data_IF_514017253055
#
_entry.id   IF_514017253055
#
_cell.length_a   1.000
_cell.length_b   1.000
_cell.length_c   1.000
_cell.angle_alpha   90.00
_cell.angle_beta   90.00
_cell.angle_gamma   90.00
#
_symmetry.space_group_name_H-M   'P 1'
#
loop_
_entity.id
_entity.type
_entity.pdbx_description
1 polymer ?
#
# COMPACT_ATOMS: atom_id res chain seq x y z
N UNK A 1 -5.81 3.94 70.57
CA UNK A 1 -4.81 2.93 69.59
C UNK A 1 -5.21 1.79 69.78
N UNK A 2 -5.89 1.36 68.98
CA UNK A 2 -6.52 -0.62 69.35
C UNK A 2 -5.84 -1.06 68.24
N UNK A 3 -5.61 -2.18 68.70
CA UNK A 3 -5.47 -3.70 67.65
C UNK A 3 -3.97 -3.81 66.82
N UNK A 4 -2.91 -4.42 67.48
CA UNK A 4 -2.68 -6.18 67.88
C UNK A 4 -3.20 -6.64 66.15
N UNK A 5 -1.39 -7.04 65.83
CA UNK A 5 -1.08 -7.97 66.33
C UNK A 5 -1.15 -9.08 65.93
N UNK A 6 -1.89 -9.89 65.01
CA UNK A 6 -2.00 -10.90 64.56
C UNK A 6 -2.48 -11.30 63.37
N UNK A 7 -1.58 -11.42 62.83
CA UNK A 7 -1.76 -12.20 61.34
C UNK A 7 -0.16 -12.68 60.71
N UNK A 8 0.63 -12.94 61.65
CA UNK A 8 1.77 -13.93 61.35
C UNK A 8 1.88 -15.62 62.03
N UNK A 9 0.99 -16.02 61.45
CA UNK A 9 0.96 -17.54 61.60
C UNK A 9 0.68 -18.39 60.48
N UNK A 10 1.41 -18.98 60.40
CA UNK A 10 1.65 -20.25 59.01
C UNK A 10 1.63 -19.75 57.56
N UNK A 11 2.47 -19.33 57.56
CA UNK A 11 3.69 -19.65 56.25
C UNK A 11 4.82 -21.35 56.25
N UNK A 12 3.48 -22.21 56.60
CA UNK A 12 4.26 -23.16 56.83
C UNK A 12 4.91 -23.26 55.49
N UNK A 13 6.54 -23.96 55.91
CA UNK A 13 6.74 -23.73 54.20
C UNK A 13 6.13 -25.43 53.56
N UNK A 14 5.48 -24.78 52.29
CA UNK A 14 4.92 -26.18 51.87
C UNK A 14 5.74 -26.35 50.75
N UNK A 15 6.88 -27.04 50.95
CA UNK A 15 7.91 -28.01 50.24
C UNK A 15 6.99 -28.32 49.15
N UNK A 16 6.88 -27.82 48.14
CA UNK A 16 5.95 -28.28 46.77
C UNK A 16 7.47 -29.28 46.35
N UNK A 17 7.03 -30.68 46.20
CA UNK A 17 7.53 -31.52 45.56
C UNK A 17 7.99 -31.42 44.44
N UNK A 18 9.05 -31.84 43.82
CA UNK A 18 9.95 -30.95 42.72
C UNK A 18 9.44 -32.65 41.44
N UNK A 19 8.33 -32.18 40.89
CA UNK A 19 8.38 -32.76 39.48
C UNK A 19 9.30 -32.98 38.88
N UNK A 20 9.74 -34.52 38.12
CA UNK A 20 10.83 -34.95 37.40
C UNK A 20 10.29 -35.87 35.91
N UNK A 21 10.66 -35.77 35.15
CA UNK A 21 10.38 -36.36 33.94
C UNK A 21 11.54 -37.81 33.66
N UNK A 22 11.12 -39.24 33.59
CA UNK A 22 11.87 -40.19 32.99
C UNK A 22 12.13 -40.83 31.74
N UNK A 23 12.83 -40.88 31.17
CA UNK A 23 12.79 -41.32 30.04
C UNK A 23 12.20 -41.33 28.73
N UNK A 24 11.50 -39.75 28.60
CA UNK A 24 11.70 -38.81 27.54
C UNK A 24 11.72 -39.33 26.26
N UNK A 25 11.24 -39.76 25.31
CA UNK A 25 11.68 -40.53 24.06
C UNK A 25 10.56 -40.26 23.42
N UNK A 26 10.98 -39.42 21.91
CA UNK A 26 10.87 -39.19 21.14
C UNK A 26 11.09 -40.33 19.74
N UNK A 27 9.95 -40.19 19.04
CA UNK A 27 10.18 -41.54 18.18
C UNK A 27 9.26 -40.56 16.86
N UNK A 28 9.87 -40.32 15.82
CA UNK A 28 9.46 -40.30 14.24
C UNK A 28 9.38 -41.37 13.18
N UNK A 29 7.67 -41.34 12.79
CA UNK A 29 7.32 -43.00 11.58
C UNK A 29 7.23 -42.18 10.29
N UNK A 30 7.26 -42.58 9.54
CA UNK A 30 7.24 -42.93 7.97
C UNK A 30 5.78 -43.07 7.88
N UNK A 31 4.81 -42.91 6.51
CA UNK A 31 3.59 -43.20 6.19
C UNK A 31 3.43 -44.75 6.06
N UNK A 32 4.49 -45.50 5.83
CA UNK A 32 4.45 -47.02 6.13
C UNK A 32 4.88 -47.54 7.76
N UNK A 33 4.76 -46.74 8.37
CA UNK A 33 5.44 -47.11 9.86
C UNK A 33 6.04 -47.68 10.14
N UNK A 34 7.23 -47.77 9.58
CA UNK A 34 8.98 -47.92 10.01
C UNK A 34 9.25 -46.76 10.63
N UNK A 35 9.88 -46.59 11.68
CA UNK A 35 10.31 -46.01 12.84
C UNK A 35 12.08 -45.31 11.65
N UNK A 36 11.58 -43.91 11.98
CA UNK A 36 12.78 -43.13 11.22
C UNK A 36 13.69 -42.42 11.91
N UNK A 37 13.79 -42.11 13.07
CA UNK A 37 14.16 -41.65 14.29
C UNK A 37 14.11 -42.15 15.68
N UNK A 38 15.04 -42.75 16.20
CA UNK A 38 14.25 -42.99 17.72
C UNK A 38 15.20 -41.91 18.83
N UNK A 39 14.65 -40.80 19.69
CA UNK A 39 15.95 -40.08 20.46
C UNK A 39 15.08 -40.02 21.56
N UNK A 40 16.28 -40.51 23.00
CA UNK A 40 16.02 -40.26 24.09
C UNK A 40 16.66 -39.10 24.67
N UNK A 41 15.53 -38.27 24.65
CA UNK A 41 16.02 -36.53 25.27
C UNK A 41 16.84 -36.87 26.44
N UNK A 42 17.59 -35.84 26.84
CA UNK A 42 18.07 -35.68 27.92
C UNK A 42 17.34 -34.07 28.48
N UNK A 43 17.09 -34.19 29.92
CA UNK A 43 16.71 -33.13 30.98
C UNK A 43 17.01 -31.65 30.34
N UNK A 44 18.74 -31.85 30.59
CA UNK A 44 19.72 -30.76 30.75
C UNK A 44 20.13 -29.98 28.89
N UNK A 45 20.18 -31.19 28.37
CA UNK A 45 20.60 -30.45 27.19
C UNK A 45 19.70 -30.84 25.71
N UNK A 46 19.20 -29.67 25.30
CA UNK A 46 18.45 -29.35 23.94
C UNK A 46 19.37 -30.93 22.54
N UNK A 47 18.44 -31.01 22.33
CA UNK A 47 19.02 -32.19 21.02
C UNK A 47 19.58 -31.26 19.92
N UNK A 48 20.53 -31.34 19.13
CA UNK A 48 21.39 -30.74 18.78
C UNK A 48 20.80 -30.19 17.14
N UNK A 49 20.02 -31.06 16.82
CA UNK A 49 19.27 -31.43 15.23
C UNK A 49 17.90 -31.68 15.51
N UNK A 50 17.34 -30.55 14.87
CA UNK A 50 15.54 -30.54 14.66
C UNK A 50 15.04 -31.05 14.37
N UNK A 51 13.92 -31.92 14.81
CA UNK A 51 13.25 -33.12 14.02
C UNK A 51 12.52 -32.68 12.99
N UNK A 52 12.70 -33.07 11.75
CA UNK A 52 11.99 -32.68 10.96
C UNK A 52 10.98 -34.08 10.38
N UNK A 53 10.19 -33.37 9.96
CA UNK A 53 8.70 -34.48 9.89
C UNK A 53 8.02 -33.99 8.05
N UNK A 54 7.53 -34.80 7.77
CA UNK A 54 6.91 -34.91 6.67
C UNK A 54 5.49 -34.98 6.41
N UNK A 55 4.63 -34.46 5.48
CA UNK A 55 3.31 -34.32 5.39
C UNK A 55 2.28 -35.65 5.94
N UNK A 56 3.09 -36.96 5.71
CA UNK A 56 2.38 -37.76 6.13
C UNK A 56 3.16 -38.59 7.44
N UNK A 57 3.92 -38.16 7.72
CA UNK A 57 4.73 -38.29 8.91
C UNK A 57 3.71 -38.24 10.28
N UNK A 58 4.06 -39.71 11.45
CA UNK A 58 3.80 -39.26 13.07
C UNK A 58 5.18 -39.16 13.59
N UNK A 59 5.18 -38.16 14.86
CA UNK A 59 5.52 -38.10 16.03
C UNK A 59 4.68 -38.79 17.06
N UNK A 60 6.12 -39.93 17.80
CA UNK A 60 4.99 -40.25 19.30
C UNK A 60 6.30 -39.89 20.23
N UNK A 61 5.13 -38.94 21.14
CA UNK A 61 6.44 -38.48 22.59
C UNK A 61 5.48 -39.43 23.72
N UNK A 62 6.79 -40.15 24.47
CA UNK A 62 6.24 -40.69 25.53
C UNK A 62 7.50 -40.22 26.91
N UNK A 63 6.55 -40.28 27.88
CA UNK A 63 7.43 -40.44 28.94
C UNK A 63 7.31 -40.61 30.27
N UNK A 64 7.43 -40.55 31.58
CA UNK A 64 6.76 -40.58 32.96
C UNK A 64 7.05 -39.71 33.77
N UNK A 65 5.88 -39.25 34.58
CA UNK A 65 6.30 -37.87 35.22
C UNK A 65 6.57 -38.98 36.64
N UNK A 66 7.72 -38.18 37.66
CA UNK A 66 7.54 -39.26 38.83
C UNK A 66 8.33 -37.76 39.97
N UNK A 67 7.42 -37.74 41.05
CA UNK A 67 7.93 -36.93 41.88
C UNK A 67 9.66 -37.42 42.75
N UNK A 68 10.11 -36.07 42.97
CA UNK A 68 11.79 -36.20 43.48
C UNK A 68 11.48 -36.03 44.43
N UNK A 69 11.27 -36.91 45.75
CA UNK A 69 11.44 -36.21 47.22
C UNK A 69 11.01 -37.70 47.87
N UNK A 70 12.51 -37.96 48.33
CA UNK A 70 13.13 -38.79 49.92
C UNK A 70 12.02 -39.81 49.99
N UNK A 71 12.48 -41.30 50.00
CA UNK A 71 12.51 -42.02 50.46
C UNK A 71 13.48 -43.60 49.60
N UNK A 72 14.48 -44.29 49.95
CA UNK A 72 14.78 -45.16 49.23
C UNK A 72 13.89 -45.85 48.08
N UNK A 73 14.21 -45.74 46.51
CA UNK A 73 14.24 -46.93 45.88
C UNK A 73 12.72 -46.64 45.12
N UNK A 74 11.65 -45.76 46.09
CA UNK A 74 10.14 -46.01 45.54
C UNK A 74 9.45 -44.74 44.56
N UNK A 75 9.98 -45.07 43.46
CA UNK A 75 9.55 -44.18 42.18
C UNK A 75 8.30 -43.93 42.43
N UNK A 76 7.15 -42.99 42.60
CA UNK A 76 6.15 -42.56 42.98
C UNK A 76 5.78 -41.64 41.61
N UNK A 77 4.67 -42.62 40.40
CA UNK A 77 4.22 -41.89 39.55
C UNK A 77 3.30 -40.79 39.91
N UNK A 78 3.10 -39.62 39.61
CA UNK A 78 2.29 -38.99 39.54
C UNK A 78 1.39 -38.61 38.83
N UNK A 79 0.17 -38.22 38.75
CA UNK A 79 -0.94 -37.83 37.38
C UNK A 79 -1.16 -36.65 37.85
N UNK A 80 -0.32 -35.66 37.00
CA UNK A 80 -0.83 -34.04 37.73
C UNK A 80 -2.60 -33.84 37.07
N UNK A 81 -2.54 -32.78 37.26
CA UNK A 81 -3.75 -31.69 36.57
C UNK A 81 -3.92 -31.40 35.74
N UNK A 82 -2.69 -30.83 34.78
CA UNK A 82 -2.53 -29.84 33.88
C UNK A 82 -1.33 -30.75 32.74
N UNK A 83 -1.13 -31.06 31.99
CA UNK A 83 -0.44 -31.50 31.17
C UNK A 83 -0.39 -30.93 29.65
N UNK A 84 0.59 -30.12 29.42
CA UNK A 84 0.66 -29.64 27.82
C UNK A 84 1.66 -29.48 27.40
N UNK A 85 1.79 -29.86 26.15
CA UNK A 85 2.53 -29.87 25.27
C UNK A 85 2.30 -28.43 24.50
N UNK A 86 3.35 -27.35 24.19
CA UNK A 86 3.64 -26.06 23.49
C UNK A 86 4.04 -26.38 22.65
N UNK A 87 3.62 -25.81 21.43
CA UNK A 87 4.27 -25.88 19.85
C UNK A 87 4.34 -24.67 19.71
N UNK A 88 5.62 -23.64 19.58
CA UNK A 88 5.86 -22.04 19.72
C UNK A 88 6.91 -22.03 18.47
N UNK A 89 5.89 -21.18 17.68
CA UNK A 89 7.27 -20.19 16.58
C UNK A 89 7.81 -19.26 17.10
N UNK A 90 9.03 -18.94 17.39
CA UNK A 90 9.67 -17.70 17.22
C UNK A 90 9.31 -16.01 16.48
N UNK A 91 9.18 -16.67 15.18
CA UNK A 91 8.65 -15.47 14.13
C UNK A 91 7.78 -15.12 14.05
N UNK A 92 6.68 -15.88 14.37
CA UNK A 92 4.90 -15.55 14.18
C UNK A 92 4.38 -15.07 15.54
N UNK A 93 5.22 -15.50 16.73
CA UNK A 93 4.58 -15.63 17.82
C UNK A 93 3.28 -16.05 18.01
N UNK A 94 2.74 -17.33 17.34
CA UNK A 94 1.77 -18.05 17.35
C UNK A 94 2.35 -19.31 17.96
N UNK A 95 1.35 -19.72 19.00
CA UNK A 95 1.64 -20.64 19.67
C UNK A 95 0.63 -22.16 19.37
N UNK A 96 0.70 -23.09 19.69
CA UNK A 96 -0.24 -24.11 19.51
C UNK A 96 -0.18 -25.13 21.16
N UNK A 97 -1.18 -25.37 21.61
CA UNK A 97 -1.43 -25.93 22.93
C UNK A 97 -2.16 -27.64 22.95
N UNK A 98 -1.44 -28.60 22.81
CA UNK A 98 -1.72 -30.05 22.91
C UNK A 98 -1.50 -30.25 24.72
N UNK A 99 -2.92 -30.79 24.67
CA UNK A 99 -3.62 -31.27 25.95
C UNK A 99 -2.99 -32.99 25.76
N UNK A 100 -1.75 -33.47 26.93
CA UNK A 100 -1.41 -34.37 27.01
C UNK A 100 -2.46 -35.83 28.25
N UNK A 101 -2.63 -36.77 27.90
CA UNK A 101 -3.49 -37.35 28.60
C UNK A 101 -2.56 -38.11 29.49
N UNK A 102 -2.43 -37.85 30.65
CA UNK A 102 -1.96 -38.70 31.62
C UNK A 102 -2.02 -39.83 32.77
N UNK A 103 -1.64 -41.47 32.67
CA UNK A 103 -2.56 -42.41 33.35
C UNK A 103 -2.12 -41.90 35.21
N UNK A 104 -2.67 -42.52 36.15
CA UNK A 104 -2.56 -42.93 37.10
C UNK A 104 -1.58 -42.74 37.74
N UNK A 105 -0.27 -44.08 36.96
CA UNK A 105 0.98 -44.44 36.98
C UNK A 105 1.64 -43.43 36.52
N UNK A 106 1.59 -42.50 35.93
CA UNK A 106 2.24 -40.90 35.56
C UNK A 106 3.20 -41.14 34.41
N UNK A 107 2.56 -42.38 33.44
CA UNK A 107 2.59 -42.44 32.23
C UNK A 107 2.07 -41.83 31.03
N UNK A 108 2.84 -40.60 29.82
CA UNK A 108 2.21 -40.44 29.39
C UNK A 108 2.55 -40.65 27.55
N UNK A 109 1.60 -40.88 26.65
CA UNK A 109 1.80 -40.69 25.62
C UNK A 109 0.94 -40.01 24.93
N UNK A 110 1.76 -39.17 23.92
CA UNK A 110 1.38 -37.85 22.76
C UNK A 110 2.11 -38.33 21.40
N UNK A 111 0.64 -38.69 20.52
CA UNK A 111 0.92 -38.95 18.90
C UNK A 111 0.72 -37.79 18.34
N UNK A 112 1.76 -37.02 17.35
CA UNK A 112 0.92 -36.42 16.44
C UNK A 112 1.05 -36.98 14.76
N UNK A 113 0.23 -36.72 14.11
CA UNK A 113 -0.47 -37.31 12.83
C UNK A 113 -0.31 -36.21 11.94
N UNK A 114 0.61 -35.82 10.78
CA UNK A 114 0.60 -35.02 10.04
C UNK A 114 -0.38 -35.12 8.71
N UNK A 115 -0.44 -36.46 8.37
CA UNK A 115 -1.76 -36.60 7.49
C UNK A 115 -2.98 -36.28 7.92
N UNK A 116 -3.33 -36.33 9.32
CA UNK A 116 -4.53 -35.14 9.80
C UNK A 116 -4.34 -34.57 10.93
N UNK A 117 -3.42 -33.06 10.44
CA UNK A 117 -2.92 -31.90 11.30
C UNK A 117 -3.43 -31.78 12.45
N UNK A 118 -3.90 -31.46 13.66
CA UNK A 118 -4.45 -30.76 14.71
C UNK A 118 -4.70 -29.89 14.49
N UNK A 119 -6.19 -28.95 14.25
CA UNK A 119 -6.49 -27.57 14.16
C UNK A 119 -6.01 -26.47 15.32
N UNK A 120 -5.07 -26.98 16.50
CA UNK A 120 -4.46 -26.49 17.31
C UNK A 120 -3.10 -26.39 17.46
N UNK A 121 -2.42 -26.42 15.93
CA UNK A 121 -1.59 -26.57 15.46
C UNK A 121 -0.91 -24.70 15.43
N UNK A 122 -0.05 -24.25 15.59
CA UNK A 122 0.49 -22.82 14.99
C UNK A 122 0.32 -22.75 13.77
N UNK A 123 0.04 -21.45 12.31
CA UNK A 123 0.47 -22.17 11.03
C UNK A 123 1.88 -21.91 10.94
N UNK A 124 2.34 -23.22 10.31
CA UNK A 124 3.76 -23.29 10.07
C UNK A 124 4.74 -23.20 9.32
N UNK A 125 5.71 -22.17 9.37
CA UNK A 125 6.65 -21.99 8.34
C UNK A 125 7.67 -23.05 8.58
N UNK A 126 8.77 -22.42 7.43
CA UNK A 126 10.59 -23.06 7.05
C UNK A 126 11.24 -22.91 8.78
N UNK A 127 10.54 -22.39 9.30
CA UNK A 127 11.30 -22.09 11.07
C UNK A 127 10.88 -23.44 11.67
N UNK A 128 11.66 -23.70 12.70
CA UNK A 128 11.90 -24.68 13.79
C UNK A 128 11.05 -24.46 14.80
N UNK A 129 10.06 -24.80 15.19
CA UNK A 129 9.28 -25.10 16.17
C UNK A 129 9.67 -25.66 17.67
N UNK A 130 9.41 -24.72 18.98
CA UNK A 130 10.14 -24.72 19.82
C UNK A 130 9.46 -25.87 20.59
N UNK A 131 9.11 -27.08 21.19
CA UNK A 131 8.45 -28.00 21.83
C UNK A 131 8.41 -28.05 23.28
N UNK A 132 7.79 -27.11 24.05
CA UNK A 132 8.18 -27.05 25.58
C UNK A 132 6.87 -28.16 26.29
N UNK A 133 7.60 -28.42 27.08
CA UNK A 133 6.19 -29.63 28.03
C UNK A 133 6.18 -28.57 29.51
N UNK A 134 4.53 -28.83 29.61
CA UNK A 134 4.24 -27.53 30.57
C UNK A 134 3.14 -28.66 31.62
N UNK A 135 3.52 -28.87 32.77
CA UNK A 135 3.08 -29.73 33.59
C UNK A 135 2.71 -28.77 35.14
N UNK A 136 1.64 -29.27 35.21
CA UNK A 136 0.86 -28.30 36.86
C UNK A 136 0.12 -29.39 37.42
N UNK A 137 0.37 -29.30 39.25
CA UNK A 137 -0.51 -29.64 39.95
C UNK A 137 -0.50 -29.33 41.05
N UNK A 138 -1.62 -28.75 42.00
CA UNK A 138 -1.81 -27.67 42.74
C UNK A 138 -0.91 -27.80 44.22
N UNK A 139 -0.22 -28.94 44.24
CA UNK A 139 0.78 -29.92 45.02
C UNK A 139 2.11 -29.76 45.24
N UNK A 140 2.21 -29.68 43.69
CA UNK A 140 3.96 -29.54 42.90
C UNK A 140 4.60 -28.39 42.71
N UNK A 141 5.40 -28.39 42.72
CA UNK A 141 5.89 -27.51 41.96
C UNK A 141 6.03 -26.93 40.65
N UNK A 142 5.75 -25.86 39.26
CA UNK A 142 4.95 -26.27 38.15
C UNK A 142 6.37 -26.35 37.38
N UNK A 143 6.08 -27.17 36.43
CA UNK A 143 7.44 -27.75 35.80
C UNK A 143 7.39 -27.29 34.02
N UNK A 144 8.43 -26.38 33.33
CA UNK A 144 8.61 -26.62 32.41
C UNK A 144 9.82 -26.75 31.73
N UNK A 145 9.64 -27.68 30.81
CA UNK A 145 10.92 -28.25 30.07
C UNK A 145 10.74 -28.18 28.78
N UNK A 146 12.15 -27.23 27.93
CA UNK A 146 12.14 -27.50 26.95
C UNK A 146 12.93 -28.91 26.26
N UNK A 147 11.91 -29.51 25.50
CA UNK A 147 12.15 -30.90 24.71
C UNK A 147 12.95 -30.95 23.81
N UNK A 148 12.67 -30.46 22.75
CA UNK A 148 13.36 -30.80 21.28
C UNK A 148 12.87 -29.07 19.89
N UNK A 149 13.38 -29.12 18.76
CA UNK A 149 13.43 -28.44 18.25
C UNK A 149 12.51 -28.92 16.88
N UNK A 150 11.45 -28.65 16.15
CA UNK A 150 10.63 -29.74 15.39
C UNK A 150 10.41 -28.39 14.42
N UNK A 151 10.58 -29.18 13.14
CA UNK A 151 10.64 -28.53 11.72
C UNK A 151 9.14 -29.24 11.28
N UNK A 152 8.14 -28.48 10.66
CA UNK A 152 6.79 -29.12 9.83
C UNK A 152 6.61 -28.28 8.45
N UNK A 153 6.29 -29.02 7.76
CA UNK A 153 5.58 -29.27 6.52
C UNK A 153 5.17 -27.28 6.29
N UNK A 154 5.17 -27.19 6.03
CA UNK A 154 4.58 -25.45 5.35
C UNK A 154 2.64 -25.75 4.99
N UNK A 155 2.67 -24.90 6.19
CA UNK A 155 0.57 -24.86 6.11
C UNK A 155 -0.11 -23.84 5.89
N UNK A 156 -1.08 -24.13 5.52
CA UNK A 156 -1.94 -22.73 4.71
C UNK A 156 -1.69 -21.91 6.19
N UNK A 157 -1.89 -20.60 5.70
CA UNK A 157 -1.63 -19.49 6.65
C UNK A 157 -2.36 -19.34 7.86
N UNK A 158 -2.65 -18.42 8.94
CA UNK A 158 -3.80 -18.77 10.03
C UNK A 158 -4.64 -17.41 9.35
N UNK A 159 -6.28 -17.80 9.71
CA UNK A 159 -7.09 -17.66 8.85
C UNK A 159 -7.36 -16.05 9.68
N UNK A 160 -7.62 -15.54 8.61
CA UNK A 160 -7.10 -14.16 8.81
C UNK A 160 -9.02 -13.21 9.25
N UNK A 161 -8.88 -12.51 9.95
CA UNK A 161 -10.43 -11.98 10.20
C UNK A 161 -10.94 -11.48 9.64
N UNK A 162 -12.31 -11.00 8.75
CA UNK A 162 -12.71 -10.24 7.97
C UNK A 162 -12.21 -8.26 8.15
N UNK A 163 -12.02 -8.30 9.21
CA UNK A 163 -11.73 -7.11 9.80
C UNK A 163 -11.06 -6.86 10.14
N UNK A 164 -9.58 -7.30 10.18
CA UNK A 164 -7.92 -7.60 10.64
C UNK A 164 -7.42 -6.30 9.47
N UNK A 165 -7.77 -6.08 8.23
CA UNK A 165 -7.70 -4.67 7.24
C UNK A 165 -8.46 -3.68 7.99
N UNK A 166 -9.08 -3.47 8.77
CA UNK A 166 -9.48 -2.37 9.36
C UNK A 166 -8.42 -1.95 10.50
N UNK A 167 -7.52 -2.54 10.89
CA UNK A 167 -6.40 -2.36 11.95
C UNK A 167 -5.21 -1.47 11.78
N UNK A 168 -4.74 -1.70 10.14
CA UNK A 168 -3.88 -1.44 9.46
C UNK A 168 -3.94 -0.10 9.15
N UNK A 169 -3.03 0.82 9.02
CA UNK A 169 -2.98 2.00 7.85
C UNK A 169 -3.40 1.28 6.61
N UNK A 170 -3.81 1.98 5.79
CA UNK A 170 -4.37 2.15 4.59
C UNK A 170 -3.22 2.35 3.54
N UNK A 171 -2.64 1.63 2.39
CA UNK A 171 -1.78 2.93 1.94
C UNK A 171 -2.39 4.28 1.07
N UNK A 172 -1.29 5.16 0.62
CA UNK A 172 -2.01 6.15 0.57
C UNK A 172 -2.41 6.52 -1.25
N UNK A 173 -3.70 7.25 -1.31
CA UNK A 173 -4.31 7.22 -2.31
C UNK A 173 -3.31 8.57 -3.14
N UNK A 174 -2.94 7.73 -4.35
CA UNK A 174 -2.33 9.64 -5.15
C UNK A 174 -3.07 9.63 -6.09
N UNK A 175 -3.64 11.04 -6.68
CA UNK A 175 -4.28 11.24 -7.89
C UNK A 175 -3.47 11.20 -8.78
N UNK A 176 -3.60 10.65 -9.76
CA UNK A 176 -2.83 10.41 -11.32
C UNK A 176 -3.74 11.65 -12.24
N UNK A 177 -2.99 12.54 -12.30
CA UNK A 177 -3.16 13.50 -13.26
C UNK A 177 -3.17 13.12 -14.99
N UNK A 178 -4.06 13.82 -15.85
CA UNK A 178 -3.93 13.08 -17.04
C UNK A 178 -2.31 13.84 -17.48
N UNK A 179 -1.89 13.30 -18.53
CA UNK A 179 -0.85 13.49 -18.69
C UNK A 179 -1.00 15.03 -20.25
N UNK A 180 0.22 15.68 -20.21
CA UNK A 180 -0.04 16.70 -20.99
C UNK A 180 -0.08 16.20 -22.25
N UNK A 181 -0.92 16.78 -23.37
CA UNK A 181 -0.78 16.81 -24.34
C UNK A 181 0.06 16.94 -25.30
N UNK A 182 0.53 16.03 -26.64
CA UNK A 182 1.59 16.43 -27.24
C UNK A 182 1.67 17.63 -27.94
N UNK A 183 2.61 18.77 -27.96
CA UNK A 183 2.43 19.64 -28.85
C UNK A 183 3.11 19.64 -30.53
N UNK A 184 3.25 19.57 -31.34
CA UNK A 184 4.65 19.73 -32.29
C UNK A 184 5.52 20.40 -31.92
N UNK A 185 6.76 19.56 -32.67
CA UNK A 185 8.25 20.97 -32.89
C UNK A 185 8.04 21.84 -33.23
N UNK A 186 8.53 23.34 -32.98
CA UNK A 186 8.60 24.69 -33.03
C UNK A 186 8.56 25.16 -34.32
N UNK A 187 9.67 24.17 -35.15
CA UNK A 187 10.61 24.49 -36.31
C UNK A 187 9.12 24.26 -37.32
N UNK A 188 9.02 22.96 -36.90
CA UNK A 188 7.19 22.83 -37.97
C UNK A 188 6.23 23.64 -38.24
N UNK A 189 5.74 24.19 -36.89
CA UNK A 189 4.92 25.10 -37.02
C UNK A 189 5.08 26.31 -37.23
N UNK A 190 6.96 27.12 -37.23
CA UNK A 190 7.17 27.98 -37.82
C UNK A 190 6.97 28.30 -39.48
N UNK A 191 7.84 26.86 -39.67
CA UNK A 191 7.77 26.68 -41.53
C UNK A 191 6.46 27.03 -42.16
N UNK A 192 4.90 26.05 -41.80
CA UNK A 192 3.51 26.01 -42.23
C UNK A 192 3.23 27.75 -41.49
N UNK A 193 3.47 27.91 -40.50
CA UNK A 193 2.97 29.79 -40.57
C UNK A 193 4.01 30.56 -41.60
N UNK A 194 5.08 30.43 -42.07
CA UNK A 194 5.75 31.15 -42.96
C UNK A 194 4.72 30.56 -44.77
N UNK A 195 4.62 29.59 -45.03
CA UNK A 195 3.63 29.09 -45.78
C UNK A 195 2.44 29.58 -45.53
N UNK A 196 1.71 29.73 -44.85
CA UNK A 196 0.61 30.42 -44.84
C UNK A 196 0.45 32.02 -45.12
N UNK A 197 1.52 32.84 -44.61
CA UNK A 197 2.51 33.84 -44.78
C UNK A 197 2.43 34.03 -46.43
N UNK A 198 2.95 33.28 -47.09
CA UNK A 198 3.19 33.13 -48.71
C UNK A 198 2.55 33.94 -49.81
N UNK A 199 1.35 33.95 -49.51
CA UNK A 199 0.40 34.28 -50.96
C UNK A 199 0.23 36.21 -50.41
N UNK A 200 0.18 36.98 -49.08
CA UNK A 200 0.30 37.86 -48.95
C UNK A 200 1.86 38.37 -49.29
N UNK A 201 3.13 37.58 -49.33
CA UNK A 201 4.10 38.47 -49.64
C UNK A 201 3.72 38.40 -51.40
N UNK A 202 3.55 37.56 -52.41
CA UNK A 202 3.31 37.53 -53.66
C UNK A 202 2.25 38.66 -53.90
N UNK A 203 1.22 38.54 -53.28
CA UNK A 203 0.30 39.80 -53.10
C UNK A 203 0.89 41.12 -53.65
N UNK A 204 1.82 41.32 -51.87
CA UNK A 204 2.21 42.71 -51.87
C UNK A 204 3.10 42.83 -53.28
N UNK A 205 4.13 41.70 -53.42
CA UNK A 205 5.33 41.32 -54.49
C UNK A 205 4.86 42.25 -56.03
N UNK A 206 3.34 41.40 -56.29
CA UNK A 206 2.90 41.49 -57.33
C UNK A 206 2.45 43.52 -58.05
N UNK A 207 2.06 43.71 -56.20
CA UNK A 207 0.81 45.30 -56.27
C UNK A 207 2.14 46.22 -56.21
N UNK A 208 3.22 46.02 -56.14
CA UNK A 208 4.34 46.60 -56.09
C UNK A 208 4.89 46.83 -57.59
N UNK A 209 4.61 46.40 -58.64
CA UNK A 209 4.79 45.99 -60.14
C UNK A 209 3.42 46.68 -60.80
N UNK A 210 2.33 46.68 -60.30
CA UNK A 210 1.20 46.78 -61.01
C UNK A 210 0.16 48.17 -60.64
N UNK A 211 1.00 48.82 -59.06
CA UNK A 211 0.27 49.80 -58.68
C UNK A 211 -0.28 50.91 -58.97
N UNK A 212 -2.09 50.92 -59.48
CA UNK A 212 -2.41 52.37 -59.85
C UNK A 212 -2.58 53.34 -58.55
N UNK A 213 -1.58 54.37 -58.72
CA UNK A 213 -1.56 55.26 -57.69
C UNK A 213 -2.79 55.64 -57.02
N UNK A 214 -2.54 56.09 -55.89
CA UNK A 214 -3.68 56.37 -55.07
C UNK A 214 -3.55 57.89 -54.94
N UNK A 215 -3.70 59.05 -55.43
CA UNK A 215 -2.92 60.18 -55.56
C UNK A 215 -4.24 61.43 -54.74
N UNK A 216 -5.15 60.55 -54.22
CA UNK A 216 -6.27 61.56 -53.35
C UNK A 216 -6.19 60.57 -52.23
N UNK A 217 -5.22 59.79 -51.51
CA UNK A 217 -5.51 59.13 -50.05
C UNK A 217 -5.46 60.71 -48.98
N UNK A 218 -4.58 61.44 -49.32
CA UNK A 218 -4.37 62.32 -48.83
C UNK A 218 -5.37 63.61 -48.41
N UNK A 219 -6.31 63.24 -49.38
CA UNK A 219 -7.54 64.26 -49.55
C UNK A 219 -7.63 64.70 -47.89
N UNK A 220 -8.40 65.74 -47.60
CA UNK A 220 -9.13 66.17 -46.22
C UNK A 220 -10.58 65.11 -46.27
N UNK A 221 -10.80 64.97 -47.41
CA UNK A 221 -12.03 64.29 -47.11
C UNK A 221 -11.89 62.68 -47.06
N UNK A 222 -10.88 61.86 -47.31
CA UNK A 222 -10.57 60.35 -47.60
C UNK A 222 -9.85 60.05 -46.70
N UNK A 223 -8.96 60.68 -46.40
CA UNK A 223 -7.74 60.64 -44.99
C UNK A 223 -8.70 60.30 -43.57
N UNK A 224 -9.61 60.89 -42.95
CA UNK A 224 -9.92 60.47 -41.78
C UNK A 224 -10.73 59.10 -42.23
N UNK A 225 -11.65 58.88 -43.03
CA UNK A 225 -12.54 57.70 -43.33
C UNK A 225 -11.24 56.56 -43.54
N UNK A 226 -10.70 56.60 -43.96
CA UNK A 226 -9.35 55.76 -43.83
C UNK A 226 -8.94 55.40 -43.06
N UNK A 227 -8.64 56.53 -41.86
CA UNK A 227 -7.79 56.21 -40.54
C UNK A 227 -8.95 55.85 -39.91
N UNK A 228 -10.30 56.14 -40.06
CA UNK A 228 -11.30 55.07 -38.99
C UNK A 228 -11.60 53.81 -39.42
N UNK A 229 -11.24 53.40 -40.42
CA UNK A 229 -11.38 51.88 -41.02
C UNK A 229 -9.46 51.28 -40.36
N UNK A 230 -8.50 52.23 -39.87
CA UNK A 230 -7.10 51.25 -39.52
C UNK A 230 -7.59 51.45 -37.90
N UNK A 231 -8.12 52.17 -37.57
CA UNK A 231 -8.64 52.39 -36.19
C UNK A 231 -9.47 50.88 -36.31
N UNK A 232 -10.11 50.77 -36.70
CA UNK A 232 -11.05 49.57 -36.88
C UNK A 232 -10.34 48.29 -36.83
N UNK A 233 -9.15 48.21 -37.76
CA UNK A 233 -8.75 46.76 -37.58
C UNK A 233 -6.96 46.73 -36.53
N UNK A 234 -7.12 47.65 -35.72
CA UNK A 234 -6.64 47.84 -34.81
C UNK A 234 -7.25 47.82 -33.62
N UNK A 235 -8.80 48.04 -33.46
CA UNK A 235 -9.82 47.76 -32.10
C UNK A 235 -9.46 45.92 -32.46
N UNK A 236 -9.40 45.57 -33.59
CA UNK A 236 -9.68 43.76 -33.47
C UNK A 236 -8.89 43.29 -32.97
N UNK A 237 -7.08 43.87 -33.72
CA UNK A 237 -6.11 43.18 -33.03
C UNK A 237 -6.00 43.26 -31.64
N UNK A 238 -6.67 44.26 -31.08
CA UNK A 238 -6.05 44.90 -29.57
C UNK A 238 -7.24 43.66 -29.17
N UNK A 239 -8.67 43.08 -29.63
CA UNK A 239 -9.46 42.33 -29.02
C UNK A 239 -8.83 41.48 -28.79
N UNK A 240 -7.85 40.37 -29.94
CA UNK A 240 -7.72 39.42 -30.19
C UNK A 240 -6.48 39.16 -28.87
N UNK A 241 -5.70 40.44 -28.41
CA UNK A 241 -4.42 40.04 -27.71
C UNK A 241 -5.38 40.33 -26.06
N UNK A 242 -6.07 41.31 -25.79
CA UNK A 242 -6.65 41.16 -24.16
C UNK A 242 -7.87 41.75 -24.11
N UNK A 243 -8.72 42.72 -25.04
CA UNK A 243 -9.90 43.00 -24.95
C UNK A 243 -11.09 42.45 -24.29
N UNK A 244 -11.52 42.78 -23.53
CA UNK A 244 -13.06 41.90 -23.45
C UNK A 244 -14.33 42.48 -24.44
N UNK A 245 -14.76 41.37 -25.07
CA UNK A 245 -16.11 41.33 -25.82
C UNK A 245 -16.95 42.94 -25.34
N UNK A 246 -17.50 43.43 -24.08
CA UNK A 246 -18.43 44.79 -23.79
C UNK A 246 -17.36 45.90 -24.16
N UNK A 247 -15.67 45.94 -24.08
CA UNK A 247 -15.22 47.42 -24.24
C UNK A 247 -15.02 47.21 -26.19
N UNK A 248 -14.72 46.03 -26.91
CA UNK A 248 -14.86 46.07 -28.00
C UNK A 248 -16.32 47.10 -28.61
N UNK A 249 -17.54 46.07 -27.93
CA UNK A 249 -18.83 46.52 -28.75
C UNK A 249 -18.89 48.34 -28.16
N UNK A 250 -18.29 48.50 -27.14
CA UNK A 250 -18.64 50.22 -26.92
C UNK A 250 -17.55 51.14 -27.69
N UNK A 251 -16.74 50.58 -27.66
CA UNK A 251 -15.46 51.05 -28.53
C UNK A 251 -15.81 51.72 -29.93
N UNK A 252 -15.75 50.02 -30.31
CA UNK A 252 -16.39 49.91 -32.09
C UNK A 252 -17.97 50.78 -32.17
N UNK A 253 -18.58 50.27 -31.22
CA UNK A 253 -19.91 51.42 -31.17
C UNK A 253 -19.74 53.06 -31.55
N UNK A 254 -18.90 53.67 -30.19
CA UNK A 254 -18.61 55.06 -31.03
C UNK A 254 -17.83 55.03 -32.17
N UNK A 255 -16.67 54.00 -32.71
CA UNK A 255 -15.97 54.49 -33.52
C UNK A 255 -16.58 54.60 -35.03
N UNK A 256 -18.10 53.54 -34.99
CA UNK A 256 -18.59 53.28 -35.91
C UNK A 256 -19.36 54.74 -36.77
N UNK A 257 -19.92 55.14 -35.19
CA UNK A 257 -20.76 56.40 -35.67
C UNK A 257 -19.30 57.78 -36.39
N UNK A 258 -18.59 57.72 -35.65
CA UNK A 258 -17.20 58.42 -36.39
C UNK A 258 -17.37 58.11 -37.96
N UNK A 259 -17.44 56.62 -38.10
CA UNK A 259 -16.97 56.08 -39.49
C UNK A 259 -17.97 56.27 -40.52
N UNK A 260 -19.34 56.54 -40.01
CA UNK A 260 -20.38 56.95 -40.54
C UNK A 260 -19.94 58.03 -41.34
N UNK A 261 -20.11 58.87 -40.38
CA UNK A 261 -19.17 60.36 -40.99
C UNK A 261 -19.06 60.97 -41.73
N UNK A 262 -17.22 60.25 -41.36
CA UNK A 262 -16.78 60.24 -42.07
C UNK A 262 -16.39 59.81 -43.75
N UNK A 263 -16.75 58.33 -43.86
CA UNK A 263 -17.30 57.54 -44.99
C UNK A 263 -18.53 58.37 -45.85
N UNK A 264 -19.59 58.93 -45.49
CA UNK A 264 -20.05 59.80 -45.96
C UNK A 264 -19.70 60.55 -47.00
N UNK A 265 -18.74 61.75 -46.32
CA UNK A 265 -18.29 62.52 -47.05
C UNK A 265 -17.47 62.25 -47.76
N UNK A 266 -16.65 61.25 -47.56
CA UNK A 266 -15.43 60.72 -47.99
C UNK A 266 -16.18 59.93 -49.34
N UNK A 267 -17.09 59.65 -49.58
CA UNK A 267 -17.79 58.90 -50.76
C UNK A 267 -18.74 59.86 -51.79
N UNK A 268 -19.29 60.78 -50.69
CA UNK A 268 -19.74 61.85 -51.22
C UNK A 268 -18.83 62.82 -52.68
N UNK A 269 -17.57 63.18 -51.60
CA UNK A 269 -16.47 63.60 -52.74
C UNK A 269 -15.61 63.07 -53.94
N UNK A 270 -15.93 61.32 -53.55
CA UNK A 270 -15.60 60.54 -54.75
C UNK A 270 -16.87 60.55 -55.70
N UNK A 271 -17.86 60.99 -55.19
CA UNK A 271 -18.91 60.90 -56.26
C UNK A 271 -18.90 62.07 -56.91
N UNK A 272 -18.74 63.12 -56.15
CA UNK A 272 -18.63 64.35 -56.70
C UNK A 272 -17.34 64.88 -57.79
N UNK A 273 -16.48 63.79 -57.51
CA UNK A 273 -15.42 63.79 -58.66
C UNK A 273 -15.66 63.38 -60.03
N UNK A 274 -16.31 62.52 -59.95
CA UNK A 274 -17.00 61.29 -61.05
C UNK A 274 -18.10 62.10 -61.75
N UNK A 275 -18.86 62.89 -61.04
CA UNK A 275 -19.46 63.81 -61.70
C UNK A 275 -19.05 64.44 -62.53
N UNK A 276 -18.09 65.46 -62.16
CA UNK A 276 -17.59 67.53 -62.03
C UNK A 276 -18.46 68.13 -61.70
N UNK A 277 -18.68 67.56 -60.60
CA UNK A 277 -19.42 68.99 -59.71
C UNK A 277 -18.68 69.52 -58.90
N UNK A 278 -17.00 69.19 -59.05
CA UNK A 278 -16.38 70.05 -58.09
C UNK A 278 -15.76 71.32 -58.44
N UNK A 279 -15.91 72.40 -57.77
CA UNK A 279 -15.30 73.74 -58.31
C UNK A 279 -14.28 74.17 -58.31
N UNK A 280 -13.00 74.02 -59.08
CA UNK A 280 -11.49 74.73 -58.58
C UNK A 280 -11.70 75.43 -57.97
N UNK A 281 -11.13 75.63 -57.19
CA UNK A 281 -10.25 76.91 -56.40
C UNK A 281 -9.02 76.41 -56.34
#
# INVERSE_FOLDING_TARGET
>A
MFLLSSLLVLAATARAAVLTIQSPRVTTYDDTGAGIRTEVLKLTEKPLHPMALGPTDSLKLTFQIMEDGHKEGVVKGVQPLQTFLRLYDPETKEEGIQPIRVTPAGKAKFELNMAKPPLSLPPTTTTPLQVTLIIGHPSHSPLKIELFDMVLPESHPAPQHPDEASFHLLPEIVHTFRAPQKVPPRTISALFAGVALSPWAVLLALWSQVFPGAPHLFSPSILPFITSLGAFEVLLVWYWVDLKLGHVLLYGGILSLATLFTGKTALASIGARRVGTTKSK
#
